data_IF_070458451757
#
_entry.id   IF_070458451757
#
_cell.length_a   1.000
_cell.length_b   1.000
_cell.length_c   1.000
_cell.angle_alpha   90.00
_cell.angle_beta   90.00
_cell.angle_gamma   90.00
#
_symmetry.space_group_name_H-M   'P 1'
#
loop_
_entity.id
_entity.type
_entity.pdbx_description
1 polymer ?
#
# COMPACT_ATOMS: atom_id res chain seq x y z
N UNK A 1 -11.58 -3.18 20.29
CA UNK A 1 -10.00 -3.35 19.67
C UNK A 1 -9.92 -2.07 18.38
N UNK A 2 -9.17 -1.31 18.75
CA UNK A 2 -8.96 -0.55 17.25
C UNK A 2 -7.72 -1.39 16.46
N UNK A 3 -8.36 -1.82 15.12
CA UNK A 3 -7.77 -2.48 14.31
C UNK A 3 -6.73 -1.38 13.38
N UNK A 4 -5.74 -1.74 12.88
CA UNK A 4 -4.64 -0.87 12.02
C UNK A 4 -4.79 -1.76 10.81
N UNK A 5 -4.88 -0.80 9.80
CA UNK A 5 -3.70 -1.43 8.61
C UNK A 5 -2.81 -0.40 8.18
N UNK A 6 -1.79 -0.93 7.45
CA UNK A 6 -0.50 -0.01 6.87
C UNK A 6 -0.18 -0.14 5.55
N UNK A 7 -0.79 1.03 4.87
CA UNK A 7 -0.21 0.59 3.47
C UNK A 7 0.93 1.72 2.85
N UNK A 8 1.89 0.75 2.39
CA UNK A 8 3.16 1.05 1.66
C UNK A 8 2.91 1.07 0.21
N UNK A 9 3.02 2.56 -0.69
CA UNK A 9 3.49 2.40 -1.99
C UNK A 9 4.73 2.88 -2.39
N UNK A 10 5.12 2.06 -3.23
CA UNK A 10 6.80 2.25 -4.27
C UNK A 10 6.39 2.43 -5.66
N UNK A 11 6.63 3.77 -6.11
CA UNK A 11 6.54 3.37 -7.55
C UNK A 11 7.52 4.82 -8.02
N UNK A 12 7.99 4.60 -9.05
CA UNK A 12 8.74 5.44 -9.96
C UNK A 12 8.40 6.31 -10.76
N UNK A 13 8.49 7.72 -10.69
CA UNK A 13 8.15 9.23 -10.90
C UNK A 13 6.80 9.11 -10.77
N UNK A 14 6.42 9.08 -9.74
CA UNK A 14 5.01 8.83 -9.64
C UNK A 14 4.65 10.09 -8.09
N UNK A 15 5.57 11.28 -8.10
CA UNK A 15 5.17 12.40 -7.53
C UNK A 15 4.43 12.90 -7.47
N UNK A 16 4.06 13.29 -9.01
CA UNK A 16 2.76 14.26 -9.17
C UNK A 16 1.75 13.30 -9.13
N UNK A 17 1.51 11.77 -9.19
CA UNK A 17 0.30 10.97 -8.97
C UNK A 17 0.21 10.86 -7.57
N UNK A 18 0.80 10.58 -6.73
CA UNK A 18 0.81 10.51 -4.92
C UNK A 18 0.69 11.82 -4.64
N UNK A 19 1.26 12.82 -4.95
CA UNK A 19 0.77 14.37 -4.03
C UNK A 19 -0.19 14.75 -4.25
N UNK A 20 -1.60 14.86 -5.14
CA UNK A 20 -2.93 14.77 -3.93
C UNK A 20 -3.34 14.05 -3.14
N UNK A 21 -2.60 12.58 -3.23
CA UNK A 21 -3.13 11.59 -1.67
C UNK A 21 -2.71 11.67 -0.58
N UNK A 22 -1.30 12.89 -0.67
CA UNK A 22 -0.45 13.68 0.70
C UNK A 22 -1.20 14.86 1.48
N UNK A 23 -2.90 15.46 0.91
CA UNK A 23 -3.53 16.11 1.18
C UNK A 23 -4.65 15.78 1.75
N UNK A 24 -5.41 16.10 2.53
CA UNK A 24 -6.65 16.36 2.88
C UNK A 24 -7.52 16.31 1.51
N UNK A 25 -8.82 15.38 1.35
CA UNK A 25 -9.62 15.37 0.52
C UNK A 25 -11.00 14.84 0.66
N UNK A 26 -11.86 16.41 0.68
CA UNK A 26 -13.19 15.35 1.36
C UNK A 26 -14.40 14.52 0.23
N UNK A 27 -13.65 14.74 -0.63
CA UNK A 27 -14.26 13.80 -1.94
C UNK A 27 -13.63 12.04 -1.63
N UNK A 28 -12.91 11.67 -0.93
CA UNK A 28 -12.87 10.40 -0.71
C UNK A 28 -13.51 9.83 0.42
N UNK A 29 -13.29 8.06 0.16
CA UNK A 29 -14.04 7.67 1.01
C UNK A 29 -13.51 7.16 2.35
N UNK A 30 -11.81 7.96 2.82
CA UNK A 30 -11.08 7.90 3.38
C UNK A 30 -10.53 8.99 3.53
N UNK A 31 -10.15 9.32 5.07
CA UNK A 31 -9.87 11.13 5.45
C UNK A 31 -8.12 10.94 5.80
N UNK A 32 -7.64 9.49 5.70
CA UNK A 32 -5.66 9.94 5.95
C UNK A 32 -5.23 9.95 5.06
N UNK A 33 -4.10 10.94 5.11
CA UNK A 33 -3.39 11.30 4.43
C UNK A 33 -2.00 10.05 3.81
N UNK A 34 -1.15 9.99 2.52
CA UNK A 34 -0.08 9.55 2.76
C UNK A 34 1.19 10.66 3.67
N UNK A 35 1.96 10.33 4.04
CA UNK A 35 3.36 10.71 4.02
C UNK A 35 4.25 10.63 3.21
N UNK A 36 5.38 10.98 2.13
CA UNK A 36 6.45 10.66 1.27
C UNK A 36 7.37 10.13 2.26
N UNK A 37 8.00 9.22 2.31
CA UNK A 37 9.32 8.64 2.81
C UNK A 37 10.83 9.56 1.98
N UNK A 38 11.38 10.48 2.68
CA UNK A 38 11.88 11.41 1.65
C UNK A 38 13.75 10.22 1.85
N UNK A 39 14.24 10.41 0.96
CA UNK A 39 15.60 9.80 0.86
C UNK A 39 16.50 10.18 2.01
N UNK A 40 16.41 11.51 2.28
CA UNK A 40 17.19 11.80 4.05
C UNK A 40 16.74 10.97 5.29
N UNK A 41 15.77 10.07 5.19
CA UNK A 41 15.15 8.87 6.75
C UNK A 41 16.63 8.04 6.82
N UNK A 42 16.72 7.86 5.59
CA UNK A 42 17.73 6.37 5.63
C UNK A 42 19.25 6.07 5.24
N UNK A 43 20.11 7.15 4.91
CA UNK A 43 21.15 7.15 4.29
C UNK A 43 22.28 8.65 4.55
N UNK A 44 22.18 9.83 4.77
CA UNK A 44 22.90 10.90 4.73
C UNK A 44 23.02 11.30 3.02
N UNK A 45 22.92 10.87 2.64
CA UNK A 45 22.79 11.21 1.02
C UNK A 45 22.51 12.52 0.78
N UNK A 46 22.59 13.06 0.22
CA UNK A 46 22.59 14.96 -0.30
C UNK A 46 21.66 14.34 -1.96
N UNK A 47 21.82 13.09 -2.02
CA UNK A 47 20.91 12.76 -3.76
C UNK A 47 19.65 12.32 -3.37
N UNK A 48 18.72 12.98 -3.74
CA UNK A 48 17.42 12.09 -3.88
C UNK A 48 17.53 10.97 -5.03
N UNK A 49 17.04 9.51 -4.88
CA UNK A 49 17.39 9.01 -5.71
C UNK A 49 16.11 9.08 -6.67
N UNK A 50 15.91 9.68 -8.17
CA UNK A 50 14.99 10.08 -8.97
C UNK A 50 14.31 9.19 -9.49
N UNK A 51 14.88 8.04 -8.85
CA UNK A 51 14.64 6.38 -9.45
C UNK A 51 13.02 5.68 -8.73
N UNK A 52 13.21 5.45 -7.48
CA UNK A 52 12.11 5.36 -6.89
C UNK A 52 11.57 6.04 -5.36
N UNK A 53 10.93 6.34 -5.33
CA UNK A 53 9.82 6.89 -4.04
C UNK A 53 8.76 5.93 -3.14
N UNK A 54 8.79 5.96 -1.78
CA UNK A 54 8.05 5.79 -1.15
C UNK A 54 7.17 6.51 -0.57
N UNK A 55 5.94 6.10 -0.34
CA UNK A 55 4.51 6.73 0.51
C UNK A 55 4.27 5.71 1.70
N UNK A 56 4.22 6.33 2.97
CA UNK A 56 3.68 5.31 3.41
C UNK A 56 2.45 6.10 4.53
N UNK A 57 0.91 5.33 4.61
CA UNK A 57 -0.30 5.74 5.16
C UNK A 57 -0.54 4.93 6.14
N UNK A 58 -1.62 5.07 7.59
CA UNK A 58 -1.77 4.09 8.40
C UNK A 58 -3.39 4.66 8.56
N UNK A 59 -4.41 3.66 8.80
CA UNK A 59 -5.52 4.13 8.95
C UNK A 59 -6.00 2.85 10.20
N UNK A 60 -6.97 3.87 10.20
CA UNK A 60 -7.77 3.16 11.70
C UNK A 60 -9.37 3.18 11.61
N UNK A 61 -9.06 1.30 11.91
CA UNK A 61 -10.47 0.36 11.47
C UNK A 61 -10.55 0.32 9.74
N UNK A 62 -11.85 -0.25 9.53
CA UNK A 62 -12.31 -0.37 8.32
C UNK A 62 -12.35 0.70 7.29
N UNK A 63 -11.86 1.68 7.68
CA UNK A 63 -12.27 3.14 6.87
C UNK A 63 -11.60 3.39 5.21
N UNK A 64 -10.75 2.49 5.34
CA UNK A 64 -10.10 2.70 3.97
C UNK A 64 -10.30 1.53 2.13
N UNK A 65 -11.57 1.69 2.98
CA UNK A 65 -12.21 0.77 1.26
C UNK A 65 -12.03 1.77 0.37
N UNK A 66 -12.00 1.12 -0.64
CA UNK A 66 -11.36 1.85 -2.01
C UNK A 66 -10.45 2.22 -2.83
N UNK A 67 -9.67 2.23 -1.66
CA UNK A 67 -8.17 2.43 -1.48
C UNK A 67 -7.14 1.90 -2.71
N UNK A 68 -7.46 0.45 -2.60
CA UNK A 68 -6.96 -0.49 -3.76
C UNK A 68 -7.17 0.02 -5.10
N UNK A 69 -9.07 0.17 -5.22
CA UNK A 69 -9.79 0.45 -6.26
C UNK A 69 -9.21 2.42 -7.40
N UNK A 70 -9.02 3.37 -6.07
CA UNK A 70 -8.17 4.35 -6.38
C UNK A 70 -6.80 4.39 -6.91
N UNK A 71 -6.23 3.36 -6.29
CA UNK A 71 -4.57 3.35 -6.89
C UNK A 71 -4.68 2.44 -7.74
N UNK A 72 -5.92 1.81 -8.74
CA UNK A 72 -5.39 1.16 -9.63
C UNK A 72 -6.40 2.03 -10.55
N UNK A 73 -6.56 3.11 -10.62
CA UNK A 73 -7.24 4.02 -11.72
C UNK A 73 -6.70 5.43 -11.98
N UNK A 74 -5.63 5.36 -11.12
CA UNK A 74 -4.34 6.47 -11.57
C UNK A 74 -3.47 6.08 -12.31
N UNK A 75 -3.59 7.26 -12.84
CA UNK A 75 -2.09 7.10 -14.41
C UNK A 75 -0.95 6.99 -14.35
N UNK A 76 -0.67 6.14 -13.85
CA UNK A 76 0.74 5.75 -13.14
C UNK A 76 1.25 5.56 -14.47
N UNK A 77 2.84 6.71 -14.38
CA UNK A 77 3.65 6.73 -15.34
C UNK A 77 4.58 5.88 -15.47
N UNK A 78 4.24 4.78 -15.03
CA UNK A 78 5.43 4.03 -14.68
C UNK A 78 4.68 2.76 -14.14
N UNK A 79 3.94 1.60 -14.61
CA UNK A 79 2.72 1.11 -13.94
C UNK A 79 3.60 -0.35 -13.58
N UNK A 80 4.25 -0.83 -14.55
CA UNK A 80 5.21 -2.25 -13.63
C UNK A 80 6.08 -1.79 -12.65
N UNK A 81 6.69 -0.53 -11.93
CA UNK A 81 7.05 -0.33 -10.86
C UNK A 81 6.08 -0.34 -9.36
N UNK A 82 4.46 0.08 -9.84
CA UNK A 82 4.16 -0.04 -8.92
C UNK A 82 4.01 -1.15 -7.86
N UNK A 83 4.09 -1.12 -6.84
CA UNK A 83 4.02 -2.35 -5.36
C UNK A 83 3.33 -1.38 -4.13
N UNK A 84 1.98 -1.80 -4.09
CA UNK A 84 1.44 -1.22 -2.85
C UNK A 84 1.61 -2.58 -2.01
N UNK A 85 2.02 -2.47 -1.06
CA UNK A 85 2.12 -3.06 0.20
C UNK A 85 1.30 -3.30 1.29
N UNK A 86 0.85 -4.15 1.61
CA UNK A 86 -0.80 -4.08 2.89
C UNK A 86 -0.59 -5.17 3.68
N UNK A 87 -0.45 -4.16 5.16
CA UNK A 87 -0.63 -5.24 6.32
C UNK A 87 -1.93 -4.79 6.81
N UNK A 88 -2.93 -5.56 7.35
CA UNK A 88 -3.64 -5.28 8.55
C UNK A 88 -3.00 -6.11 10.03
N UNK A 89 -3.42 -5.40 11.16
CA UNK A 89 -3.17 -5.71 12.20
C UNK A 89 -2.80 -7.69 12.45
N UNK A 90 -3.85 -7.93 11.91
CA UNK A 90 -3.83 -9.50 11.88
C UNK A 90 -2.83 -10.25 10.93
N UNK A 91 -2.55 -9.42 10.14
CA UNK A 91 -1.72 -10.42 9.15
C UNK A 91 -0.27 -10.78 9.89
N UNK A 92 -0.13 -11.87 9.26
CA UNK A 92 1.48 -12.32 9.86
C UNK A 92 2.64 -11.69 8.73
N UNK A 93 2.31 -10.77 7.57
CA UNK A 93 3.24 -10.34 6.98
C UNK A 93 2.86 -9.23 6.03
N UNK A 94 3.60 -8.37 5.70
CA UNK A 94 2.62 -7.32 4.68
C UNK A 94 2.19 -8.41 3.21
N UNK A 95 1.31 -8.38 2.46
CA UNK A 95 0.58 -8.87 1.46
C UNK A 95 1.25 -7.81 0.46
N UNK A 96 1.57 -8.25 -1.27
CA UNK A 96 2.11 -7.07 -1.85
C UNK A 96 1.22 -7.18 -3.04
N UNK A 97 0.67 -6.16 -3.76
CA UNK A 97 -0.27 -5.58 -5.10
C UNK A 97 0.75 -4.89 -6.08
N UNK A 98 0.42 -5.63 -6.95
CA UNK A 98 0.98 -5.06 -8.15
C UNK A 98 0.50 -4.94 -9.86
N UNK A 99 0.41 -4.09 -10.48
CA UNK A 99 -0.20 -3.73 -12.01
C UNK A 99 0.25 -4.79 -12.73
N UNK A 100 -1.08 -6.05 -13.13
CA UNK A 100 -0.84 -6.45 -14.31
C UNK A 100 -1.95 -6.56 -14.59
N UNK A 101 -1.68 -6.19 -16.64
CA UNK A 101 -2.76 -6.18 -17.63
C UNK A 101 -3.58 -4.75 -17.43
N UNK A 102 -3.20 -3.88 -16.41
CA UNK A 102 -3.76 -2.23 -15.97
C UNK A 102 -4.89 -2.92 -14.82
N UNK A 103 -4.69 -4.33 -14.13
CA UNK A 103 -5.35 -4.09 -12.55
C UNK A 103 -4.43 -4.35 -11.84
N UNK A 104 -4.84 -4.00 -10.66
CA UNK A 104 -3.95 -4.18 -9.01
C UNK A 104 -4.34 -5.10 -8.31
N UNK A 105 -3.45 -5.92 -8.85
CA UNK A 105 -3.72 -7.85 -8.14
C UNK A 105 -2.85 -7.97 -6.92
N UNK A 106 -3.40 -8.98 -5.99
CA UNK A 106 -2.63 -9.42 -5.40
C UNK A 106 -1.41 -10.25 -5.89
N UNK A 107 -0.48 -10.41 -5.21
CA UNK A 107 0.90 -10.69 -6.01
C UNK A 107 1.12 -12.32 -5.12
N UNK A 108 1.03 -13.30 -5.30
CA UNK A 108 0.91 -15.06 -4.39
C UNK A 108 2.24 -14.58 -3.71
N UNK A 109 2.53 -14.39 -2.23
CA UNK A 109 3.94 -14.88 -1.78
C UNK A 109 4.00 -15.97 -1.20
N UNK A 110 4.76 -16.66 -1.46
CA UNK A 110 5.41 -18.13 -1.17
C UNK A 110 5.03 -18.14 0.22
N UNK A 111 4.52 -19.44 1.01
CA UNK A 111 4.30 -19.86 2.42
C UNK A 111 3.45 -18.85 2.79
N UNK A 112 2.31 -18.22 1.96
CA UNK A 112 0.95 -17.89 2.16
C UNK A 112 -0.49 -17.73 1.60
N UNK A 113 -1.10 -17.51 2.75
CA UNK A 113 -2.63 -17.80 2.26
C UNK A 113 -3.32 -16.64 2.76
N UNK A 114 -4.35 -16.08 1.85
CA UNK A 114 -5.30 -14.93 2.30
C UNK A 114 -6.58 -15.74 2.73
N UNK A 115 -7.26 -15.71 3.64
CA UNK A 115 -8.11 -16.01 4.22
C UNK A 115 -9.08 -14.49 4.11
N UNK A 116 -10.81 -14.85 3.34
CA UNK A 116 -11.55 -14.24 3.53
C UNK A 116 -12.71 -13.47 5.25
N UNK A 117 -11.79 -12.53 5.55
CA UNK A 117 -12.34 -12.20 6.86
C UNK A 117 -13.40 -10.27 6.86
N UNK A 118 -14.37 -10.59 7.63
CA UNK A 118 -15.33 -9.53 7.18
C UNK A 118 -15.16 -8.18 7.70
N UNK A 119 -14.18 -8.23 8.93
CA UNK A 119 -13.75 -6.74 9.02
C UNK A 119 -12.00 -7.33 9.01
N UNK A 120 -11.63 -6.90 7.62
CA UNK A 120 -10.86 -6.81 6.77
C UNK A 120 -10.78 -6.19 5.43
N UNK A 121 -10.19 -5.03 5.01
CA UNK A 121 -10.94 -5.26 3.72
C UNK A 121 -10.17 -6.28 2.98
N UNK A 122 -9.09 -6.46 2.84
CA UNK A 122 -8.37 -7.60 2.10
C UNK A 122 -8.77 -9.24 2.50
N UNK A 123 -9.30 -9.37 4.16
CA UNK A 123 -8.74 -10.67 4.52
C UNK A 123 -7.58 -10.43 5.31
N UNK A 124 -7.40 -12.20 5.89
CA UNK A 124 -5.85 -12.14 6.79
C UNK A 124 -5.12 -12.99 6.15
N UNK A 125 -3.79 -12.11 5.91
CA UNK A 125 -2.79 -12.59 5.56
C UNK A 125 -2.10 -13.85 6.70
N UNK A 126 -2.38 -15.24 6.41
CA UNK A 126 -1.32 -15.91 7.50
C UNK A 126 -0.20 -16.57 6.86
N UNK A 127 0.66 -17.38 7.38
CA UNK A 127 2.07 -17.74 6.81
C UNK A 127 1.42 -19.33 7.00
N UNK A 128 1.46 -20.31 6.19
CA UNK A 128 1.31 -21.68 6.06
C UNK A 128 2.24 -22.39 6.86
N UNK A 129 3.87 -21.86 6.79
CA UNK A 129 4.56 -22.68 7.64
C UNK A 129 5.01 -22.41 9.26
N UNK A 130 4.07 -21.75 9.79
CA UNK A 130 3.80 -21.66 11.56
C UNK A 130 2.70 -22.74 11.64
N UNK A 131 2.14 -23.56 11.07
CA UNK A 131 1.03 -24.59 11.69
C UNK A 131 1.49 -25.91 11.85
N UNK A 132 3.28 -25.71 12.00
CA UNK A 132 3.34 -27.20 12.20
C UNK A 132 4.56 -27.41 13.47
#
# INVERSE_FOLDING_TARGET
MSRYAEVIVLARRAEAVMEPLTRPDEGRGWHQCFTRVDDGMFGGSRMPSVECYAWVIQFIRHNWRGLLSHLESLAWPDPHSVQVLVRDEDDDCFGLWMIYDGKLVEVSLPRTEREPFSASVTGVLSRTDRRA
#
